data_IF_296940577950
#
_entry.id   IF_296940577950
#
_cell.length_a   1.000
_cell.length_b   1.000
_cell.length_c   1.000
_cell.angle_alpha   90.00
_cell.angle_beta   90.00
_cell.angle_gamma   90.00
#
_symmetry.space_group_name_H-M   'P 1'
#
loop_
_entity.id
_entity.type
_entity.pdbx_description
1 polymer ?
#
# COMPACT_ATOMS: atom_id res chain seq x y z
N UNK A 1 -9.34 -32.03 15.95
CA UNK A 1 -10.32 -31.69 14.75
C UNK A 1 -10.84 -30.42 14.65
N UNK A 2 -10.69 -29.98 13.81
CA UNK A 2 -10.87 -28.15 13.42
C UNK A 2 -12.52 -28.27 13.58
N UNK A 3 -12.91 -27.51 14.38
CA UNK A 3 -14.50 -27.17 13.95
C UNK A 3 -14.46 -26.98 12.76
N UNK A 4 -15.31 -27.38 11.53
CA UNK A 4 -16.40 -27.06 10.76
C UNK A 4 -17.28 -26.44 10.80
N UNK A 5 -16.78 -25.11 10.95
CA UNK A 5 -17.82 -23.98 10.72
C UNK A 5 -19.13 -24.23 9.65
N UNK A 6 -20.15 -23.19 10.01
CA UNK A 6 -21.28 -23.62 9.05
C UNK A 6 -21.01 -23.15 7.89
N UNK A 7 -21.72 -22.99 6.55
CA UNK A 7 -21.73 -22.54 5.09
C UNK A 7 -21.61 -20.99 6.00
N UNK A 8 -22.73 -20.17 6.36
CA UNK A 8 -22.77 -18.97 6.72
C UNK A 8 -21.65 -18.49 7.28
N UNK A 9 -20.90 -19.09 8.49
CA UNK A 9 -19.83 -18.49 9.30
C UNK A 9 -18.57 -19.11 8.61
N UNK A 10 -17.95 -19.63 7.73
CA UNK A 10 -17.02 -19.59 6.66
C UNK A 10 -17.22 -18.72 5.28
N UNK A 11 -18.30 -18.15 5.10
CA UNK A 11 -18.53 -17.24 4.61
C UNK A 11 -18.31 -15.88 4.86
N UNK A 12 -18.90 -15.65 5.78
CA UNK A 12 -19.07 -14.54 6.77
C UNK A 12 -17.56 -14.25 6.91
N UNK A 13 -16.03 -15.58 7.28
CA UNK A 13 -15.08 -15.19 7.37
C UNK A 13 -14.31 -14.85 6.43
N UNK A 14 -15.08 -15.51 4.76
CA UNK A 14 -14.50 -15.01 4.25
C UNK A 14 -14.34 -13.53 3.11
N UNK A 15 -15.59 -12.83 3.61
CA UNK A 15 -16.22 -11.44 3.39
C UNK A 15 -15.00 -10.71 4.48
N UNK A 16 -14.45 -10.96 5.48
CA UNK A 16 -14.09 -10.12 6.82
C UNK A 16 -12.55 -10.31 6.07
N UNK A 17 -12.04 -11.32 5.88
CA UNK A 17 -10.89 -10.93 5.49
C UNK A 17 -10.96 -10.70 3.86
N UNK A 18 -11.46 -10.42 3.01
CA UNK A 18 -11.92 -9.57 1.57
C UNK A 18 -11.76 -8.12 2.15
N UNK A 19 -12.91 -7.55 2.86
CA UNK A 19 -12.39 -6.28 3.23
C UNK A 19 -10.90 -5.89 4.41
N UNK A 20 -10.55 -7.06 4.45
CA UNK A 20 -9.10 -6.51 5.37
C UNK A 20 -8.29 -6.60 4.48
N UNK A 21 -7.89 -7.15 2.90
CA UNK A 21 -7.09 -7.42 1.97
C UNK A 21 -7.68 -5.99 1.25
N UNK A 22 -8.51 -5.36 1.27
CA UNK A 22 -8.59 -4.37 0.55
C UNK A 22 -8.06 -2.84 1.73
N UNK A 23 -8.06 -2.76 2.59
CA UNK A 23 -7.32 -2.27 3.71
C UNK A 23 -5.89 -2.18 3.62
N UNK A 24 -5.26 -3.28 3.30
CA UNK A 24 -4.13 -3.40 2.85
C UNK A 24 -3.68 -2.92 1.80
N UNK A 25 -4.61 -3.29 0.44
CA UNK A 25 -4.22 -2.99 -0.50
C UNK A 25 -4.05 -1.02 -0.55
N UNK A 26 -5.17 -0.56 0.13
CA UNK A 26 -5.05 0.92 0.34
C UNK A 26 -4.11 1.06 0.97
N UNK A 27 -3.27 0.82 1.72
CA UNK A 27 -1.56 0.86 2.11
C UNK A 27 -0.81 0.94 1.34
N UNK A 28 -0.83 -0.48 0.66
CA UNK A 28 0.46 -0.65 -0.35
C UNK A 28 0.36 0.00 -1.81
N UNK A 29 -0.58 0.63 -1.75
CA UNK A 29 -1.00 1.35 -3.53
C UNK A 29 -0.40 2.63 -3.15
N UNK A 30 -0.03 2.72 -1.41
CA UNK A 30 0.37 4.31 -1.23
C UNK A 30 1.64 4.13 -1.46
N UNK A 31 2.54 3.74 -1.91
CA UNK A 31 4.17 3.70 -1.83
C UNK A 31 3.78 3.03 -3.35
N UNK A 32 3.36 3.13 -4.07
CA UNK A 32 3.23 2.89 -5.70
C UNK A 32 2.80 4.93 -6.18
N UNK A 33 1.89 4.89 -5.44
CA UNK A 33 1.48 6.36 -5.84
C UNK A 33 2.94 7.40 -4.99
N UNK A 34 3.70 7.25 -4.63
CA UNK A 34 4.92 8.24 -3.87
C UNK A 34 5.93 8.58 -4.63
N UNK A 35 5.72 10.11 -5.35
CA UNK A 35 6.96 10.80 -6.22
C UNK A 35 8.22 10.60 -6.10
N UNK A 36 8.52 10.63 -4.53
CA UNK A 36 9.81 10.12 -3.88
C UNK A 36 10.06 9.30 -3.41
N UNK A 37 10.44 7.89 -3.74
CA UNK A 37 10.55 7.02 -3.63
C UNK A 37 12.13 6.65 -3.32
N UNK A 38 12.05 5.78 -2.22
CA UNK A 38 13.57 5.78 -1.41
C UNK A 38 13.90 4.20 -2.61
N UNK A 39 15.19 4.39 -2.65
CA UNK A 39 16.21 3.73 -3.54
C UNK A 39 15.94 2.25 -2.76
N UNK A 40 15.51 1.86 -1.72
CA UNK A 40 15.19 0.74 -0.61
C UNK A 40 13.72 0.74 0.03
N UNK A 41 13.55 -0.24 -0.36
CA UNK A 41 11.58 -0.64 0.35
C UNK A 41 12.24 -0.46 1.69
N UNK A 42 10.99 0.54 2.14
CA UNK A 42 10.91 0.42 3.87
C UNK A 42 9.80 -0.34 4.32
N UNK A 43 10.63 -0.92 5.56
CA UNK A 43 9.93 -1.72 6.69
C UNK A 43 8.58 -2.00 7.18
N UNK A 44 8.02 -0.98 6.60
CA UNK A 44 6.33 -0.96 6.12
C UNK A 44 5.88 -1.14 4.88
N UNK A 45 6.57 -0.80 3.91
CA UNK A 45 6.44 -1.48 2.37
C UNK A 45 6.45 -3.18 2.81
N UNK A 46 7.58 -3.37 3.17
CA UNK A 46 8.23 -5.14 3.11
C UNK A 46 6.48 -6.16 4.02
N UNK A 47 6.50 -5.30 5.05
CA UNK A 47 5.68 -5.77 6.02
C UNK A 47 4.36 -5.89 5.41
N UNK A 48 3.90 -4.77 4.78
CA UNK A 48 2.60 -4.66 4.38
C UNK A 48 2.57 -6.16 3.14
N UNK A 49 3.39 -6.06 1.81
CA UNK A 49 3.65 -6.94 0.75
C UNK A 49 3.23 -8.74 1.53
N UNK A 50 4.31 -8.50 2.67
CA UNK A 50 4.00 -9.68 3.38
C UNK A 50 2.57 -10.07 4.36
N UNK A 51 2.10 -9.32 4.56
CA UNK A 51 0.41 -9.16 5.25
C UNK A 51 -0.11 -9.55 4.10
N UNK A 52 -0.17 -9.11 2.74
CA UNK A 52 -1.10 -9.03 1.09
C UNK A 52 -0.64 -10.76 0.98
N UNK A 53 0.55 -11.19 0.81
CA UNK A 53 0.93 -12.24 0.33
C UNK A 53 0.18 -13.66 1.59
N UNK A 54 0.32 -13.19 2.69
CA UNK A 54 -0.43 -13.76 4.11
C UNK A 54 -1.77 -14.05 3.77
N UNK A 55 -2.33 -13.05 3.59
CA UNK A 55 -3.61 -12.80 3.96
C UNK A 55 -4.54 -13.50 2.84
N UNK A 56 -3.72 -13.58 1.17
CA UNK A 56 -4.39 -14.05 -0.03
C UNK A 56 -4.34 -15.42 0.35
N UNK A 57 -3.24 -16.40 0.91
CA UNK A 57 -2.93 -17.52 1.09
C UNK A 57 -4.25 -18.30 1.93
N UNK A 58 -4.45 -17.43 3.21
CA UNK A 58 -4.92 -17.96 3.80
C UNK A 58 -6.48 -17.59 3.52
N UNK A 59 -7.09 -16.78 3.05
CA UNK A 59 -8.36 -16.48 1.76
C UNK A 59 -8.76 -18.02 0.81
N UNK A 60 -7.18 -18.45 0.10
CA UNK A 60 -7.36 -19.39 -0.52
C UNK A 60 -7.83 -21.08 0.52
N UNK A 61 -7.39 -20.80 1.49
CA UNK A 61 -7.36 -22.11 2.09
C UNK A 61 -9.10 -21.82 2.69
N UNK A 62 -9.85 -20.88 2.84
CA UNK A 62 -11.15 -20.32 3.22
C UNK A 62 -12.20 -21.00 2.16
N UNK A 63 -11.50 -20.23 0.90
CA UNK A 63 -12.01 -20.75 -0.05
C UNK A 63 -12.52 -22.26 -0.85
N UNK A 64 -11.48 -23.09 -0.27
CA UNK A 64 -11.27 -24.56 -0.53
C UNK A 64 -12.38 -25.17 0.80
N UNK A 65 -12.49 -24.33 2.26
CA UNK A 65 -13.55 -24.97 3.01
C UNK A 65 -14.87 -24.97 2.26
N UNK A 66 -15.24 -23.95 1.83
CA UNK A 66 -16.28 -23.54 1.48
C UNK A 66 -16.71 -24.45 0.13
N UNK A 67 -15.62 -24.95 -0.47
CA UNK A 67 -16.20 -25.85 -1.53
C UNK A 67 -16.09 -26.85 -1.19
N UNK A 68 -15.55 -27.56 -0.09
CA UNK A 68 -15.35 -28.90 0.52
C UNK A 68 -17.24 -28.79 1.10
N UNK A 69 -17.56 -27.69 1.93
CA UNK A 69 -18.97 -27.90 3.04
C UNK A 69 -19.97 -27.72 1.34
N UNK A 70 -20.41 -27.05 0.49
CA UNK A 70 -20.83 -27.02 -1.12
C UNK A 70 -20.59 -28.68 -1.38
N UNK A 71 -19.69 -29.45 -1.15
CA UNK A 71 -19.97 -30.33 -2.29
C UNK A 71 -20.08 -31.48 -1.28
N UNK A 72 -20.18 -31.43 0.00
CA UNK A 72 -21.00 -32.05 1.03
C UNK A 72 -22.21 -32.04 1.02
N UNK A 73 -23.00 -31.07 0.58
CA UNK A 73 -24.38 -30.99 0.52
C UNK A 73 -25.00 -32.04 -0.41
N UNK A 74 -26.37 -32.77 -0.09
CA UNK A 74 -26.76 -33.66 -0.73
C UNK A 74 -27.58 -32.94 -1.85
N UNK A 75 -28.13 -31.77 -2.08
CA UNK A 75 -28.70 -31.15 -3.00
C UNK A 75 -27.90 -29.72 -3.52
N UNK A 76 -27.44 -29.69 -5.02
CA UNK A 76 -26.31 -28.82 -4.90
C UNK A 76 -27.23 -27.37 -5.05
N UNK A 77 -26.70 -26.47 -4.10
CA UNK A 77 -27.29 -25.33 -4.20
C UNK A 77 -26.51 -24.24 -4.82
N UNK A 78 -27.30 -23.49 -5.83
CA UNK A 78 -27.21 -22.73 -7.19
C UNK A 78 -26.38 -21.29 -6.52
N UNK A 79 -27.44 -21.31 -5.70
CA UNK A 79 -27.02 -19.81 -4.55
C UNK A 79 -25.29 -19.80 -4.11
N UNK A 80 -25.23 -21.22 -3.20
CA UNK A 80 -23.48 -21.11 -2.48
C UNK A 80 -22.48 -21.07 -3.67
N UNK A 81 -22.92 -22.22 -4.34
CA UNK A 81 -21.89 -22.08 -5.52
C UNK A 81 -21.79 -20.56 -6.31
N UNK A 82 -22.90 -19.62 -6.55
CA UNK A 82 -22.56 -18.39 -7.47
C UNK A 82 -21.53 -17.90 -6.57
N UNK A 83 -22.02 -17.97 -5.00
CA UNK A 83 -21.16 -16.96 -4.31
C UNK A 83 -19.56 -17.38 -3.81
N UNK A 84 -19.42 -19.14 -4.00
CA UNK A 84 -18.17 -19.23 -4.07
C UNK A 84 -17.52 -18.90 -5.12
N UNK A 85 -18.21 -19.10 -6.43
CA UNK A 85 -17.60 -18.48 -7.96
C UNK A 85 -17.03 -16.72 -7.64
N UNK A 86 -17.94 -16.11 -7.28
CA UNK A 86 -17.39 -14.37 -7.10
C UNK A 86 -16.35 -14.28 -5.94
N UNK A 87 -16.05 -15.28 -5.19
CA UNK A 87 -15.01 -15.32 -4.11
C UNK A 87 -14.08 -15.37 -4.98
N UNK A 88 -13.92 -16.17 -5.49
CA UNK A 88 -12.45 -16.84 -6.16
C UNK A 88 -12.41 -16.36 -7.18
N UNK A 89 -12.93 -15.25 -7.73
CA UNK A 89 -12.81 -13.97 -9.11
C UNK A 89 -11.96 -13.07 -8.32
N UNK A 90 -12.95 -12.61 -7.10
CA UNK A 90 -12.29 -11.49 -6.50
C UNK A 90 -10.97 -11.89 -5.90
N UNK A 91 -10.45 -12.84 -5.47
CA UNK A 91 -9.36 -13.31 -4.76
C UNK A 91 -8.69 -12.78 -6.22
N UNK A 92 -9.11 -14.09 -7.29
CA UNK A 92 -7.64 -13.76 -8.43
C UNK A 92 -7.60 -12.30 -8.82
N UNK A 93 -8.51 -11.02 -9.04
CA UNK A 93 -8.28 -9.87 -9.61
C UNK A 93 -7.55 -9.63 -8.39
N UNK A 94 -7.47 -9.40 -6.91
CA UNK A 94 -6.80 -9.23 -5.89
C UNK A 94 -5.14 -9.40 -6.21
N UNK A 95 -4.59 -10.67 -6.58
CA UNK A 95 -3.77 -11.72 -6.59
C UNK A 95 -2.87 -10.72 -8.06
N UNK A 96 -3.95 -10.65 -8.94
CA UNK A 96 -3.55 -9.84 -10.31
C UNK A 96 -2.91 -8.43 -10.35
N UNK A 97 -3.97 -7.37 -9.26
CA UNK A 97 -3.68 -6.13 -8.62
C UNK A 97 -2.32 -6.15 -7.28
N UNK A 98 -2.47 -7.08 -6.72
CA UNK A 98 -0.88 -7.25 -6.18
C UNK A 98 0.52 -6.97 -6.71
N UNK A 99 0.27 -8.13 -7.77
CA UNK A 99 1.71 -8.33 -8.80
C UNK A 99 1.50 -6.59 -9.88
N UNK A 100 0.41 -5.84 -10.24
CA UNK A 100 0.36 -4.52 -10.95
C UNK A 100 1.43 -3.98 -9.94
N UNK A 101 0.74 -3.43 -8.58
CA UNK A 101 1.23 -2.66 -7.87
C UNK A 101 3.02 -2.88 -7.50
N UNK A 102 3.60 -4.39 -7.55
CA UNK A 102 5.00 -4.71 -7.15
C UNK A 102 5.50 -4.40 -8.18
N UNK A 103 4.85 -4.09 -9.45
CA UNK A 103 5.66 -3.74 -11.11
C UNK A 103 5.70 -2.29 -10.69
N UNK A 104 4.70 -1.46 -10.69
CA UNK A 104 4.82 -0.11 -10.87
C UNK A 104 5.91 -0.04 -9.40
N UNK A 105 6.26 -0.38 -8.20
CA UNK A 105 6.35 0.28 -7.15
C UNK A 105 7.96 0.16 -8.03
N UNK A 106 8.73 -1.04 -8.28
CA UNK A 106 9.76 -1.65 -8.92
C UNK A 106 10.35 -0.34 -10.25
N UNK A 107 9.42 -0.32 -10.96
CA UNK A 107 9.69 0.65 -12.21
C UNK A 107 9.83 2.38 -11.39
N UNK A 108 9.07 2.56 -10.76
CA UNK A 108 9.03 3.74 -10.11
C UNK A 108 10.76 4.07 -9.27
N UNK A 109 11.26 3.02 -8.42
CA UNK A 109 12.49 2.79 -7.76
C UNK A 109 13.18 2.79 -8.77
N UNK A 110 13.28 1.81 -10.12
CA UNK A 110 14.78 1.92 -10.84
C UNK A 110 14.71 3.10 -11.41
N UNK A 111 13.24 4.39 -12.14
CA UNK A 111 13.70 5.22 -12.57
C UNK A 111 14.63 6.47 -11.78
N UNK A 112 14.08 6.05 -10.24
CA UNK A 112 14.79 6.85 -9.53
C UNK A 112 16.53 7.00 -8.86
N UNK A 113 16.58 5.35 -9.15
CA UNK A 113 17.88 4.72 -9.24
C UNK A 113 19.37 5.41 -10.34
N UNK A 114 18.43 5.09 -11.72
CA UNK A 114 19.36 5.63 -12.67
C UNK A 114 18.82 7.77 -12.33
N UNK A 115 18.18 8.28 -11.98
CA UNK A 115 18.52 9.57 -11.31
C UNK A 115 19.52 9.92 -10.60
N UNK A 116 19.60 9.32 -9.31
CA UNK A 116 20.38 9.09 -8.54
C UNK A 116 22.40 9.37 -9.35
N UNK A 117 22.26 8.07 -10.33
CA UNK A 117 23.72 7.83 -10.84
C UNK A 117 23.78 8.79 -11.87
N UNK A 118 22.87 9.16 -12.58
CA UNK A 118 22.88 10.41 -13.62
C UNK A 118 23.84 11.66 -12.78
N UNK A 119 22.96 11.66 -11.90
CA UNK A 119 23.46 12.96 -10.90
C UNK A 119 24.68 13.14 -10.18
N UNK A 120 24.90 12.22 -9.80
CA UNK A 120 26.86 11.64 -9.50
C UNK A 120 27.11 11.67 -10.82
N UNK A 121 27.29 10.94 -12.04
CA UNK A 121 28.13 11.66 -13.00
C UNK A 121 28.17 12.88 -13.47
N UNK A 122 27.25 13.34 -13.35
CA UNK A 122 27.13 14.93 -13.84
C UNK A 122 27.97 15.54 -12.92
N UNK A 123 28.00 15.38 -11.60
CA UNK A 123 28.79 16.14 -10.69
C UNK A 123 29.92 15.55 -10.50
N UNK A 124 30.47 14.72 -11.24
CA UNK A 124 32.06 14.05 -11.22
C UNK A 124 32.75 14.52 -12.67
N UNK A 125 31.71 14.25 -13.25
CA UNK A 125 32.31 15.18 -14.69
C UNK A 125 31.97 16.55 -14.32
N UNK A 126 31.60 17.44 -13.96
CA UNK A 126 31.62 18.91 -13.48
C UNK A 126 33.09 19.18 -12.96
N UNK A 127 33.21 18.29 -11.77
CA UNK A 127 34.64 18.45 -11.21
C UNK A 127 35.70 18.14 -11.67
N UNK A 128 35.45 17.00 -13.15
CA UNK A 128 36.84 16.91 -13.65
C UNK A 128 37.06 17.68 -15.12
N UNK A 129 36.32 18.02 -15.78
CA UNK A 129 36.14 19.26 -16.81
C UNK A 129 36.65 20.31 -16.21
N UNK A 130 37.68 20.63 -16.62
CA UNK A 130 38.54 22.22 -15.69
C UNK A 130 39.17 22.31 -16.90
N UNK A 131 39.02 22.34 -18.44
CA UNK A 131 39.35 22.94 -19.73
C UNK A 131 38.38 23.62 -20.60
N UNK A 132 38.44 24.91 -20.61
CA UNK A 132 38.08 26.00 -20.80
C UNK A 132 37.62 25.57 -22.41
N UNK A 133 38.20 25.53 -23.22
CA UNK A 133 38.52 26.03 -24.73
C UNK A 133 37.87 24.75 -25.85
N UNK A 134 37.66 23.31 -25.17
CA UNK A 134 37.19 21.85 -26.04
C UNK A 134 35.41 21.99 -26.00
N UNK A 135 34.97 22.78 -24.61
CA UNK A 135 33.87 22.53 -24.04
C UNK A 135 32.35 22.80 -24.78
N UNK A 136 32.49 23.81 -25.77
CA UNK A 136 31.10 24.43 -26.13
C UNK A 136 30.27 23.31 -27.16
N UNK A 137 30.65 22.75 -27.77
CA UNK A 137 29.90 21.90 -28.48
C UNK A 137 29.61 20.50 -27.86
N UNK A 138 30.42 20.23 -27.01
CA UNK A 138 30.35 18.44 -26.47
C UNK A 138 29.50 19.16 -25.09
N UNK A 139 28.89 20.23 -24.19
CA UNK A 139 28.16 21.37 -23.50
C UNK A 139 27.00 21.04 -24.33
N UNK A 140 26.42 21.66 -25.60
CA UNK A 140 25.43 21.89 -26.49
C UNK A 140 24.79 20.47 -26.99
N UNK A 141 25.71 19.50 -27.01
CA UNK A 141 25.31 18.06 -27.32
C UNK A 141 24.65 17.53 -25.97
N UNK A 142 25.59 17.34 -24.71
CA UNK A 142 25.24 16.97 -23.42
C UNK A 142 23.98 17.92 -23.21
N UNK A 143 23.78 18.66 -23.29
CA UNK A 143 22.42 19.44 -22.67
C UNK A 143 21.24 19.18 -23.17
N UNK A 144 21.44 19.08 -24.61
CA UNK A 144 20.52 18.38 -24.95
C UNK A 144 20.07 16.77 -24.90
N UNK A 145 20.82 15.90 -24.36
CA UNK A 145 20.33 14.79 -23.95
C UNK A 145 20.36 15.01 -22.28
N UNK A 146 20.54 16.17 -21.69
CA UNK A 146 19.95 16.27 -20.18
C UNK A 146 18.29 16.81 -20.84
N UNK A 147 18.09 17.08 -21.93
CA UNK A 147 16.75 18.08 -22.03
C UNK A 147 15.99 17.09 -22.54
N UNK A 148 16.14 16.42 -23.07
CA UNK A 148 15.48 14.59 -23.41
C UNK A 148 15.37 13.78 -22.61
N UNK A 149 16.28 13.58 -21.66
CA UNK A 149 15.98 12.83 -20.59
C UNK A 149 15.06 13.63 -19.63
N UNK A 150 14.95 14.99 -19.23
CA UNK A 150 14.18 15.95 -18.48
C UNK A 150 12.92 15.39 -18.95
N UNK A 151 12.40 15.80 -20.73
CA UNK A 151 11.07 15.61 -21.24
C UNK A 151 10.76 13.85 -20.70
N UNK A 152 11.75 13.23 -20.65
CA UNK A 152 10.94 12.06 -20.27
C UNK A 152 10.79 11.09 -19.48
N UNK A 153 11.41 12.22 -18.40
CA UNK A 153 11.60 11.70 -16.58
C UNK A 153 9.62 13.12 -16.70
N UNK A 154 9.74 14.26 -17.19
CA UNK A 154 8.54 14.93 -16.91
C UNK A 154 7.13 14.12 -17.46
N UNK A 155 6.90 13.42 -18.54
CA UNK A 155 5.98 12.42 -18.89
C UNK A 155 5.50 11.46 -18.14
N UNK A 156 6.52 10.88 -17.52
CA UNK A 156 6.71 9.73 -16.46
C UNK A 156 6.04 10.61 -15.50
N UNK A 157 6.47 11.55 -15.07
CA UNK A 157 5.72 12.34 -13.63
C UNK A 157 4.51 12.39 -14.17
N UNK A 158 4.20 13.31 -14.64
CA UNK A 158 3.14 13.14 -15.23
C UNK A 158 1.75 12.28 -15.37
N UNK A 159 2.27 10.81 -16.50
CA UNK A 159 1.61 9.43 -16.03
C UNK A 159 1.32 9.17 -14.87
N UNK A 160 2.20 9.71 -14.27
CA UNK A 160 2.30 9.06 -12.13
C UNK A 160 1.66 9.50 -11.55
N UNK A 161 1.41 11.45 -11.97
CA UNK A 161 0.47 11.90 -11.23
C UNK A 161 -0.84 11.72 -11.51
N UNK A 162 -1.47 11.20 -13.30
CA UNK A 162 -2.93 10.72 -13.48
C UNK A 162 -3.17 9.90 -12.68
N UNK A 163 -2.10 8.55 -12.96
CA UNK A 163 -2.47 7.43 -12.67
C UNK A 163 -2.86 7.73 -10.39
N UNK A 164 -2.25 8.34 -10.45
CA UNK A 164 -2.46 8.69 -8.78
C UNK A 164 -3.64 9.57 -8.58
N UNK A 165 -3.71 10.48 -9.67
CA UNK A 165 -5.55 11.33 -9.32
C UNK A 165 -6.38 10.32 -9.46
N UNK A 166 -6.37 9.88 -10.38
CA UNK A 166 -7.44 8.66 -10.22
C UNK A 166 -7.35 7.82 -9.35
N UNK A 167 -6.60 7.04 -8.57
CA UNK A 167 -6.44 6.36 -7.68
C UNK A 167 -7.13 6.73 -6.30
N UNK A 168 -7.07 8.58 -6.07
CA UNK A 168 -7.55 8.98 -5.14
C UNK A 168 -8.88 9.00 -5.09
N UNK A 169 -9.50 9.22 -6.34
CA UNK A 169 -10.94 9.27 -6.57
C UNK A 169 -11.81 7.85 -6.46
N UNK A 170 -11.04 6.42 -6.57
CA UNK A 170 -11.76 5.25 -6.34
C UNK A 170 -10.91 4.79 -5.32
N UNK A 171 -9.75 5.47 -4.03
CA UNK A 171 -9.94 5.38 -3.38
C UNK A 171 -10.96 5.68 -1.90
N UNK A 172 -11.38 6.83 -2.32
CA UNK A 172 -12.69 7.66 -1.59
C UNK A 172 -13.99 6.67 -1.73
N UNK A 173 -14.39 6.15 -2.77
CA UNK A 173 -15.55 5.46 -2.84
C UNK A 173 -15.48 3.52 -1.86
N UNK A 174 -14.12 3.34 -1.97
CA UNK A 174 -13.22 2.50 -0.92
C UNK A 174 -13.84 2.42 0.16
N UNK A 175 -13.49 3.85 0.68
CA UNK A 175 -12.88 3.57 1.79
C UNK A 175 -14.84 3.75 2.79
N UNK A 176 -15.33 4.72 1.81
CA UNK A 176 -16.82 5.30 2.31
C UNK A 176 -17.78 3.35 1.96
N UNK A 177 -17.03 2.34 0.81
CA UNK A 177 -17.71 1.43 1.18
C UNK A 177 -17.08 0.18 2.21
N UNK A 178 -15.79 0.67 2.66
CA UNK A 178 -15.37 -0.42 3.75
C UNK A 178 -16.14 0.23 5.40
N UNK A 179 -15.94 1.55 5.38
CA UNK A 179 -16.82 1.88 6.47
C UNK A 179 -18.60 1.30 6.80
N UNK A 180 -18.83 1.17 5.34
CA UNK A 180 -20.22 0.90 5.75
C UNK A 180 -20.65 -0.91 5.46
N UNK A 181 -19.55 -1.25 5.37
CA UNK A 181 -19.47 -2.85 5.52
C UNK A 181 -18.78 -3.30 6.77
N UNK A 182 -18.15 -2.60 7.52
CA UNK A 182 -17.27 -2.58 8.48
C UNK A 182 -18.93 -2.30 9.73
N UNK A 183 -18.97 -1.13 9.76
CA UNK A 183 -20.42 -0.71 10.32
C UNK A 183 -21.47 -1.81 10.55
N UNK A 184 -21.96 -2.12 9.28
CA UNK A 184 -22.67 -3.45 9.33
C UNK A 184 -22.57 -4.95 9.99
N UNK A 185 -21.42 -5.11 9.70
CA UNK A 185 -20.44 -6.97 10.56
C UNK A 185 -20.54 -5.88 12.02
N UNK A 186 -20.23 -4.91 12.30
CA UNK A 186 -19.97 -4.70 13.75
C UNK A 186 -21.41 -4.53 14.56
N UNK A 187 -22.41 -4.42 14.00
CA UNK A 187 -23.79 -4.58 14.22
C UNK A 187 -24.12 -5.84 14.60
N UNK A 188 -23.59 -6.89 13.79
CA UNK A 188 -24.27 -8.09 13.94
C UNK A 188 -23.35 -9.49 14.70
N UNK A 189 -21.97 -9.31 15.31
CA UNK A 189 -21.48 -9.55 15.90
C UNK A 189 -21.05 -9.14 17.59
N UNK A 190 -21.51 -9.07 18.65
CA UNK A 190 -21.83 -9.22 20.26
C UNK A 190 -20.09 -9.39 20.41
N UNK A 191 -19.04 -8.29 20.73
CA UNK A 191 -18.38 -8.50 21.62
C UNK A 191 -16.28 -8.01 20.47
N UNK A 192 -16.60 -7.61 19.34
CA UNK A 192 -15.54 -7.57 18.73
C UNK A 192 -14.95 -6.11 19.19
N UNK A 193 -15.55 -5.37 19.84
CA UNK A 193 -15.11 -4.17 20.46
C UNK A 193 -13.22 -4.30 20.61
N UNK A 194 -12.70 -5.48 20.65
CA UNK A 194 -11.02 -5.61 21.02
C UNK A 194 -10.33 -5.63 20.07
N UNK A 195 -10.62 -6.13 18.97
CA UNK A 195 -10.27 -6.20 17.38
C UNK A 195 -10.24 -5.16 16.88
N UNK A 196 -11.08 -4.14 16.37
CA UNK A 196 -11.15 -2.79 15.84
C UNK A 196 -9.76 -1.71 16.85
N UNK A 197 -9.22 -2.04 18.13
CA UNK A 197 -8.58 -0.93 18.96
C UNK A 197 -7.05 -1.43 18.31
N UNK A 198 -6.79 -2.68 18.06
CA UNK A 198 -5.47 -3.28 17.25
C UNK A 198 -4.98 -2.36 15.69
N UNK A 199 -6.18 -2.38 15.37
CA UNK A 199 -5.82 -1.93 13.81
C UNK A 199 -6.13 -0.77 13.40
N UNK A 200 -7.01 0.48 14.13
CA UNK A 200 -7.61 1.44 13.69
C UNK A 200 -6.82 2.65 14.76
N UNK A 201 -6.00 2.38 16.11
CA UNK A 201 -5.66 3.40 16.73
C UNK A 201 -4.06 3.55 17.31
N UNK A 202 -3.38 2.42 16.41
CA UNK A 202 -1.89 2.58 16.98
C UNK A 202 -1.38 3.68 16.31
N UNK A 203 -1.39 4.03 15.29
CA UNK A 203 -1.02 5.08 14.34
C UNK A 203 -1.24 6.65 14.38
N UNK A 204 -2.58 6.72 15.03
CA UNK A 204 -2.61 8.09 15.48
C UNK A 204 -2.52 8.48 16.71
N UNK A 205 -2.11 7.56 17.60
CA UNK A 205 -1.65 8.37 19.13
C UNK A 205 -0.23 8.60 19.04
N UNK A 206 0.95 7.54 18.64
CA UNK A 206 2.03 8.45 18.38
C UNK A 206 2.37 9.95 17.42
N UNK A 207 1.34 10.22 16.98
CA UNK A 207 1.95 11.56 16.15
C UNK A 207 1.48 12.46 16.91
N UNK A 208 0.51 12.52 17.97
CA UNK A 208 0.68 14.47 18.96
C UNK A 208 1.16 13.99 20.01
N UNK A 209 2.05 13.31 20.51
CA UNK A 209 3.14 13.09 21.49
C UNK A 209 4.32 13.67 21.22
N UNK A 210 4.45 13.93 19.84
CA UNK A 210 5.91 14.48 19.42
C UNK A 210 5.94 16.17 18.99
N UNK A 211 4.68 16.73 19.29
CA UNK A 211 4.74 17.69 18.73
C UNK A 211 4.18 19.10 19.88
N UNK A 212 4.74 18.98 21.42
CA UNK A 212 4.78 19.82 22.15
C UNK A 212 6.04 19.78 23.44
N UNK A 213 7.19 19.88 22.80
CA UNK A 213 8.42 20.50 23.64
C UNK A 213 8.62 21.78 24.26
N UNK A 214 7.28 22.39 24.89
CA UNK A 214 7.82 23.89 24.74
C UNK A 214 6.93 24.69 26.30
N UNK A 215 6.21 23.89 27.09
CA UNK A 215 5.43 24.83 27.88
C UNK A 215 5.47 24.29 29.42
N UNK A 216 6.72 23.28 30.17
CA UNK A 216 6.64 22.67 31.17
C UNK A 216 7.95 22.74 31.82
N UNK A 217 8.76 23.36 31.55
CA UNK A 217 9.83 24.17 31.95
C UNK A 217 10.21 25.72 32.88
N UNK A 218 9.21 26.09 33.23
CA UNK A 218 9.12 27.29 34.21
C UNK A 218 9.23 27.74 35.34
N UNK A 219 8.59 25.94 35.94
CA UNK A 219 8.23 26.03 37.58
C UNK A 219 9.17 25.01 38.38
N UNK A 220 10.15 24.61 38.08
CA UNK A 220 10.88 23.71 38.84
C UNK A 220 12.16 24.64 39.51
N UNK A 221 12.39 25.70 39.35
CA UNK A 221 13.47 26.29 40.04
C UNK A 221 13.13 27.36 41.37
N UNK A 222 12.06 27.01 41.91
CA UNK A 222 11.71 28.44 42.99
C UNK A 222 11.46 27.44 44.40
N UNK A 223 12.48 26.23 44.88
CA UNK A 223 12.93 26.13 46.16
C UNK A 223 13.91 25.15 46.14
N UNK A 224 15.29 26.48 46.09
CA UNK A 224 16.40 25.90 46.62
C UNK A 224 17.20 27.27 46.48
N UNK A 225 17.63 27.62 47.81
CA UNK A 225 18.80 28.43 47.84
C UNK A 225 18.44 30.19 48.28
N UNK A 226 18.17 30.11 49.47
CA UNK A 226 17.87 31.52 50.22
C UNK A 226 16.84 32.76 50.12
#
# INVERSE_FOLDING_TARGET
>A
MAAQGTWAQVRQQARAQETQTEALFHTYAQFASTTEIEPKPSDEERRTEEQLNEILEKRTAILQQLARLLDSEPTPSALKSTNLARHREILQQHRTELSRLKSQITTARDRANLLSNVRSDISAYRASAQDPHSGEAEYMLDERRRLDNSHSMMDSVLSQAYATNESFGMQRETLASIQRRITGAAAQIPGINGLMQRIGIGNIRNRYEALTPGFAFSEALRYEIV
#
